data_IF_497679691076
#
_entry.id   IF_497679691076
#
_cell.length_a   1.000
_cell.length_b   1.000
_cell.length_c   1.000
_cell.angle_alpha   90.00
_cell.angle_beta   90.00
_cell.angle_gamma   90.00
#
_symmetry.space_group_name_H-M   'P 1'
#
loop_
_entity.id
_entity.type
_entity.pdbx_description
1 polymer ?
2 non-polymer ?
3 water ?
#
# COMPACT_ATOMS: atom_id res chain seq x y z
N UNK A 4 -18.24 7.73 0.01
CA UNK A 4 -18.47 7.95 1.43
C UNK A 4 -17.21 7.71 2.26
N UNK A 5 -16.44 6.68 1.91
CA UNK A 5 -15.20 6.42 2.63
C UNK A 5 -14.20 5.76 1.70
N UNK A 6 -12.92 5.98 1.98
CA UNK A 6 -11.81 5.29 1.33
C UNK A 6 -11.02 4.60 2.43
N UNK A 7 -10.74 3.31 2.25
CA UNK A 7 -9.97 2.48 3.17
C UNK A 7 -8.77 1.87 2.45
N UNK A 8 -7.84 1.36 3.25
CA UNK A 8 -6.79 0.53 2.72
C UNK A 8 -7.38 -0.60 1.89
N UNK A 9 -6.75 -0.93 0.77
CA UNK A 9 -7.26 -1.90 -0.15
C UNK A 9 -8.16 -1.35 -1.24
N UNK A 10 -8.71 -0.15 -1.04
CA UNK A 10 -9.52 0.46 -2.07
C UNK A 10 -8.62 1.15 -3.10
N UNK A 11 -9.14 1.31 -4.30
CA UNK A 11 -8.40 1.90 -5.41
C UNK A 11 -8.73 3.38 -5.56
N UNK A 12 -7.73 4.19 -5.82
CA UNK A 12 -7.88 5.58 -6.22
C UNK A 12 -7.46 5.71 -7.68
N UNK A 13 -7.98 6.73 -8.35
CA UNK A 13 -7.84 6.91 -9.78
C UNK A 13 -7.22 8.27 -10.08
N UNK A 14 -6.36 8.29 -11.09
CA UNK A 14 -5.69 9.53 -11.45
C UNK A 14 -5.21 9.43 -12.90
N UNK A 15 -4.43 10.43 -13.32
CA UNK A 15 -3.77 10.38 -14.61
C UNK A 15 -2.73 9.27 -14.70
N UNK A 16 -2.30 8.71 -13.58
CA UNK A 16 -1.39 7.56 -13.59
C UNK A 16 -2.13 6.25 -13.80
N UNK A 17 -3.45 6.26 -13.79
CA UNK A 17 -4.25 5.06 -13.85
C UNK A 17 -4.83 4.75 -12.48
N UNK A 18 -4.83 3.49 -12.11
CA UNK A 18 -5.35 3.04 -10.83
C UNK A 18 -4.20 2.72 -9.89
N UNK A 19 -4.32 3.14 -8.62
CA UNK A 19 -3.37 2.78 -7.58
C UNK A 19 -4.12 2.44 -6.30
N UNK A 20 -3.71 1.38 -5.63
CA UNK A 20 -4.39 0.92 -4.43
C UNK A 20 -3.84 1.67 -3.22
N UNK A 21 -4.72 2.04 -2.30
CA UNK A 21 -4.29 2.58 -1.02
C UNK A 21 -3.78 1.44 -0.15
N UNK A 22 -2.56 1.57 0.35
CA UNK A 22 -2.07 0.61 1.30
C UNK A 22 -2.70 0.81 2.67
N UNK A 23 -2.46 1.97 3.26
CA UNK A 23 -2.97 2.28 4.58
C UNK A 23 -3.33 3.74 4.65
N UNK A 24 -4.40 4.05 5.38
CA UNK A 24 -4.69 5.42 5.78
C UNK A 24 -3.94 5.73 7.08
N UNK A 25 -3.57 7.00 7.25
CA UNK A 25 -2.88 7.42 8.46
C UNK A 25 -3.25 8.86 8.73
N UNK A 26 -2.77 9.39 9.85
CA UNK A 26 -3.19 10.72 10.26
C UNK A 26 -2.04 11.43 10.94
N UNK A 27 -2.13 12.76 10.90
CA UNK A 27 -1.20 13.67 11.57
C UNK A 27 -2.01 14.93 11.83
N UNK A 28 -2.12 15.34 13.08
CA UNK A 28 -2.74 16.63 13.38
C UNK A 28 -4.13 16.85 12.83
N UNK A 29 -4.95 15.81 12.82
CA UNK A 29 -6.29 15.95 12.31
C UNK A 29 -6.43 15.93 10.79
N UNK A 30 -5.32 15.83 10.06
CA UNK A 30 -5.33 15.64 8.61
C UNK A 30 -5.11 14.16 8.33
N UNK A 31 -5.74 13.68 7.27
CA UNK A 31 -5.67 12.29 6.85
C UNK A 31 -4.87 12.12 5.58
N UNK A 32 -4.21 10.95 5.47
CA UNK A 32 -3.27 10.64 4.41
C UNK A 32 -3.44 9.20 3.98
N UNK A 33 -3.08 8.93 2.72
CA UNK A 33 -2.98 7.58 2.19
C UNK A 33 -1.52 7.32 1.87
N UNK A 34 -1.04 6.13 2.25
CA UNK A 34 0.27 5.64 1.88
C UNK A 34 0.09 4.66 0.74
N UNK A 35 0.76 4.92 -0.37
CA UNK A 35 0.55 4.23 -1.65
C UNK A 35 1.91 3.80 -2.17
N UNK A 36 1.91 2.97 -3.21
CA UNK A 36 3.16 2.58 -3.84
C UNK A 36 3.71 3.72 -4.70
N UNK A 37 5.03 3.92 -4.62
CA UNK A 37 5.62 5.09 -5.26
C UNK A 37 5.64 5.03 -6.78
N UNK A 38 6.02 3.88 -7.34
CA UNK A 38 6.08 3.77 -8.80
C UNK A 38 4.73 4.04 -9.43
N UNK A 39 3.66 3.53 -8.82
CA UNK A 39 2.32 3.67 -9.37
C UNK A 39 1.87 5.11 -9.39
N UNK A 40 2.18 5.87 -8.33
CA UNK A 40 1.72 7.24 -8.22
C UNK A 40 2.39 8.08 -9.27
N UNK A 41 3.68 7.88 -9.47
CA UNK A 41 4.32 8.45 -10.64
C UNK A 41 4.26 9.95 -10.54
N UNK A 42 3.84 10.58 -11.64
CA UNK A 42 3.78 12.02 -11.71
C UNK A 42 2.39 12.58 -11.60
N UNK A 43 1.48 11.90 -10.92
CA UNK A 43 0.12 12.36 -10.76
C UNK A 43 0.00 13.28 -9.55
N UNK A 44 -0.93 14.23 -9.64
CA UNK A 44 -1.27 15.14 -8.56
C UNK A 44 -2.62 14.82 -7.96
N UNK A 45 -3.68 14.72 -8.76
CA UNK A 45 -5.04 14.65 -8.26
C UNK A 45 -5.53 13.22 -8.22
N UNK A 46 -6.19 12.87 -7.12
CA UNK A 46 -6.72 11.53 -6.92
C UNK A 46 -8.21 11.55 -6.67
N UNK A 47 -8.90 10.60 -7.30
CA UNK A 47 -10.35 10.47 -7.30
C UNK A 47 -10.76 9.11 -6.74
N UNK A 48 -11.92 9.07 -6.11
CA UNK A 48 -12.41 7.82 -5.53
C UNK A 48 -13.13 6.95 -6.54
N UNK A 49 -13.42 7.47 -7.74
CA UNK A 49 -14.21 6.76 -8.73
C UNK A 49 -13.52 6.75 -10.09
N UNK A 50 -13.78 5.69 -10.86
CA UNK A 50 -13.19 5.59 -12.18
C UNK A 50 -13.60 6.73 -13.09
N UNK A 51 -14.80 7.26 -12.89
CA UNK A 51 -15.27 8.40 -13.65
C UNK A 51 -14.52 9.69 -13.32
N UNK A 52 -13.72 9.70 -12.26
CA UNK A 52 -12.98 10.87 -11.83
C UNK A 52 -13.91 12.06 -11.58
N UNK A 53 -14.98 11.80 -10.82
CA UNK A 53 -15.91 12.84 -10.42
C UNK A 53 -15.86 13.17 -8.93
N UNK A 54 -15.29 12.29 -8.10
CA UNK A 54 -15.17 12.52 -6.67
C UNK A 54 -13.69 12.68 -6.34
N UNK A 55 -13.22 13.92 -6.33
CA UNK A 55 -11.84 14.23 -5.98
C UNK A 55 -11.67 14.05 -4.48
N UNK A 56 -10.60 13.36 -4.07
CA UNK A 56 -10.38 13.13 -2.65
C UNK A 56 -9.05 13.65 -2.13
N UNK A 57 -8.02 13.81 -2.94
CA UNK A 57 -6.76 14.25 -2.39
C UNK A 57 -5.72 14.52 -3.45
N UNK A 58 -4.54 14.92 -2.97
CA UNK A 58 -3.41 15.29 -3.82
C UNK A 58 -2.13 14.60 -3.34
N UNK A 59 -1.24 14.34 -4.29
CA UNK A 59 0.06 13.79 -3.93
C UNK A 59 0.81 14.79 -3.10
N UNK A 60 1.24 14.37 -1.91
CA UNK A 60 2.08 15.21 -1.09
C UNK A 60 3.57 14.96 -1.33
N UNK A 61 3.98 13.70 -1.45
CA UNK A 61 5.38 13.38 -1.64
C UNK A 61 5.50 12.02 -2.29
N UNK A 62 6.55 11.85 -3.08
CA UNK A 62 6.91 10.56 -3.68
C UNK A 62 8.30 10.20 -3.20
N UNK A 63 8.44 9.02 -2.61
CA UNK A 63 9.73 8.48 -2.17
C UNK A 63 10.01 7.26 -3.02
N UNK A 64 10.43 7.50 -4.23
CA UNK A 64 10.73 6.47 -5.22
C UNK A 64 11.66 7.07 -6.25
N UNK A 65 12.76 6.40 -6.65
CA UNK A 65 13.30 5.14 -6.14
C UNK A 65 13.97 5.36 -4.80
N UNK A 66 14.84 4.42 -4.43
CA UNK A 66 15.39 4.40 -3.10
C UNK A 66 14.43 3.64 -2.19
N UNK A 67 13.38 4.31 -1.77
CA UNK A 67 12.20 3.67 -1.24
C UNK A 67 11.24 3.41 -2.40
N UNK A 68 10.03 2.93 -2.09
CA UNK A 68 8.99 2.80 -3.09
C UNK A 68 7.62 3.03 -2.44
N UNK A 69 7.39 4.27 -1.99
CA UNK A 69 6.07 4.66 -1.49
C UNK A 69 5.81 6.11 -1.86
N UNK A 70 4.54 6.49 -1.72
CA UNK A 70 4.14 7.87 -1.88
C UNK A 70 3.11 8.18 -0.80
N UNK A 71 2.98 9.45 -0.50
CA UNK A 71 2.03 9.92 0.50
C UNK A 71 1.06 10.85 -0.20
N UNK A 72 -0.21 10.53 -0.12
CA UNK A 72 -1.30 11.36 -0.64
C UNK A 72 -1.97 12.02 0.55
N UNK A 73 -2.19 13.33 0.47
CA UNK A 73 -2.93 14.05 1.50
C UNK A 73 -4.38 14.16 1.06
N UNK A 74 -5.29 13.67 1.89
CA UNK A 74 -6.70 13.78 1.59
C UNK A 74 -7.18 15.21 1.84
N UNK A 75 -7.93 15.74 0.91
CA UNK A 75 -8.42 17.10 0.98
C UNK A 75 -9.95 17.21 0.98
N UNK A 76 -10.70 16.13 0.74
CA UNK A 76 -12.15 16.17 0.67
C UNK A 76 -12.71 15.85 2.05
N UNK A 77 -13.25 16.85 2.72
CA UNK A 77 -13.71 16.66 4.09
C UNK A 77 -15.08 16.02 4.17
N UNK A 78 -15.73 15.76 3.05
CA UNK A 78 -17.00 15.06 3.06
C UNK A 78 -16.86 13.55 2.97
N UNK A 79 -15.64 13.04 2.77
CA UNK A 79 -15.37 11.59 2.72
C UNK A 79 -14.58 11.20 3.96
N UNK A 80 -14.84 9.99 4.47
CA UNK A 80 -14.18 9.44 5.65
C UNK A 80 -12.98 8.59 5.23
N UNK A 81 -11.94 8.63 6.07
CA UNK A 81 -10.68 7.92 5.82
C UNK A 81 -10.31 7.13 7.06
N UNK A 82 -11.06 6.09 7.36
CA UNK A 82 -10.81 5.35 8.60
C UNK A 82 -9.52 4.55 8.53
N UNK A 83 -8.99 4.24 9.72
CA UNK A 83 -7.74 3.50 9.86
C UNK A 83 -7.97 2.02 9.72
N UNK A 84 -8.46 1.60 8.56
CA UNK A 84 -9.00 0.28 8.34
C UNK A 84 -8.63 -0.18 6.95
N UNK A 85 -8.70 -1.49 6.75
CA UNK A 85 -8.63 -2.10 5.44
C UNK A 85 -9.99 -2.67 5.08
N UNK A 86 -10.38 -2.53 3.82
CA UNK A 86 -11.63 -3.06 3.32
C UNK A 86 -11.40 -4.52 2.94
N UNK A 87 -12.05 -5.43 3.66
CA UNK A 87 -11.94 -6.86 3.38
C UNK A 87 -12.94 -7.31 2.33
N UNK A 88 -13.84 -6.44 1.90
CA UNK A 88 -14.93 -6.83 1.03
C UNK A 88 -16.16 -7.25 1.82
N UNK A 89 -17.32 -7.14 1.18
CA UNK A 89 -18.55 -7.59 1.80
C UNK A 89 -18.97 -6.78 3.00
N UNK A 90 -18.49 -5.55 3.12
CA UNK A 90 -18.82 -4.72 4.25
C UNK A 90 -18.06 -5.04 5.50
N UNK A 91 -17.03 -5.88 5.42
CA UNK A 91 -16.19 -6.19 6.56
C UNK A 91 -14.90 -5.39 6.49
N UNK A 92 -14.46 -4.92 7.65
CA UNK A 92 -13.29 -4.06 7.76
C UNK A 92 -12.36 -4.58 8.83
N UNK A 93 -11.05 -4.39 8.60
CA UNK A 93 -10.00 -4.73 9.54
C UNK A 93 -9.43 -3.43 10.11
N UNK A 94 -9.43 -3.30 11.44
CA UNK A 94 -8.83 -2.14 12.09
C UNK A 94 -7.33 -2.35 12.20
N UNK A 95 -6.56 -1.46 11.61
CA UNK A 95 -5.10 -1.48 11.64
C UNK A 95 -4.64 -0.68 12.86
N UNK A 96 -3.90 -1.33 13.76
CA UNK A 96 -3.57 -0.75 15.07
C UNK A 96 -2.18 -0.14 15.16
N UNK A 97 -1.26 -0.52 14.28
CA UNK A 97 0.11 -0.13 14.37
C UNK A 97 0.89 -0.91 13.32
N UNK A 98 2.19 -0.68 13.29
CA UNK A 98 3.06 -1.24 12.27
C UNK A 98 4.10 -2.17 12.88
N UNK A 99 4.52 -3.15 12.10
CA UNK A 99 5.55 -4.09 12.51
C UNK A 99 6.92 -3.70 11.96
N UNK A 100 7.94 -3.98 12.71
CA UNK A 100 9.31 -4.00 12.20
C UNK A 100 9.50 -5.39 11.60
N UNK A 101 9.58 -5.54 10.28
CA UNK A 101 9.52 -6.89 9.70
C UNK A 101 10.70 -7.77 10.12
N UNK A 102 10.39 -9.05 10.34
CA UNK A 102 11.38 -10.04 10.77
C UNK A 102 11.15 -11.29 9.94
N UNK A 103 12.24 -11.94 9.52
CA UNK A 103 12.11 -13.15 8.75
C UNK A 103 11.35 -14.19 9.55
N UNK A 104 10.43 -14.89 8.89
CA UNK A 104 9.64 -15.95 9.45
C UNK A 104 8.28 -15.53 9.92
N UNK A 105 8.02 -14.25 10.07
CA UNK A 105 6.73 -13.87 10.60
C UNK A 105 5.64 -14.03 9.56
N UNK A 106 4.43 -14.29 10.02
CA UNK A 106 3.31 -14.47 9.12
C UNK A 106 2.88 -13.14 8.55
N UNK A 107 2.39 -13.17 7.33
CA UNK A 107 1.90 -11.98 6.66
C UNK A 107 0.83 -12.40 5.67
N UNK A 108 -0.21 -11.58 5.56
CA UNK A 108 -1.33 -11.85 4.67
C UNK A 108 -1.64 -10.62 3.83
N UNK A 109 -2.15 -10.87 2.64
CA UNK A 109 -2.61 -9.84 1.71
C UNK A 109 -4.12 -9.95 1.61
N UNK A 110 -4.87 -9.24 2.45
CA UNK A 110 -6.33 -9.30 2.36
C UNK A 110 -6.80 -9.01 0.95
N UNK A 111 -7.64 -9.88 0.42
CA UNK A 111 -8.23 -9.71 -0.89
C UNK A 111 -7.63 -10.58 -1.97
N UNK A 112 -6.39 -11.04 -1.80
CA UNK A 112 -5.80 -11.93 -2.78
C UNK A 112 -6.67 -13.17 -2.95
N UNK A 113 -6.89 -13.55 -4.19
CA UNK A 113 -7.74 -14.69 -4.53
C UNK A 113 -6.94 -15.77 -5.23
N UNK A 114 -5.63 -15.80 -4.95
CA UNK A 114 -4.69 -16.72 -5.58
C UNK A 114 -4.53 -18.04 -4.84
N UNK A 115 -5.11 -18.18 -3.65
CA UNK A 115 -4.74 -19.26 -2.75
C UNK A 115 -3.43 -19.04 -2.04
N UNK A 116 -2.76 -17.93 -2.30
CA UNK A 116 -1.49 -17.60 -1.66
C UNK A 116 -1.60 -16.27 -0.93
N UNK A 117 -2.80 -15.98 -0.39
CA UNK A 117 -3.04 -14.72 0.29
C UNK A 117 -2.24 -14.60 1.58
N UNK A 118 -1.96 -15.72 2.24
CA UNK A 118 -1.20 -15.70 3.47
C UNK A 118 0.13 -16.44 3.28
N UNK A 119 1.15 -15.94 3.92
CA UNK A 119 2.48 -16.51 3.80
C UNK A 119 3.36 -16.05 4.92
N UNK A 120 4.65 -15.94 4.63
CA UNK A 120 5.61 -15.52 5.63
C UNK A 120 6.61 -14.56 5.01
N UNK A 121 7.24 -13.77 5.87
CA UNK A 121 8.38 -12.96 5.45
C UNK A 121 9.55 -13.90 5.19
N UNK A 122 10.04 -13.94 3.96
CA UNK A 122 11.15 -14.80 3.59
C UNK A 122 12.50 -14.08 3.68
N UNK A 123 12.52 -12.77 3.44
CA UNK A 123 13.77 -12.02 3.51
C UNK A 123 13.45 -10.56 3.77
N UNK A 124 14.39 -9.85 4.41
CA UNK A 124 14.25 -8.41 4.64
C UNK A 124 15.45 -7.71 3.98
N UNK A 125 15.31 -6.40 3.82
CA UNK A 125 16.39 -5.57 3.28
C UNK A 125 16.82 -6.00 1.88
N UNK A 126 15.82 -6.32 1.03
CA UNK A 126 16.06 -6.74 -0.35
C UNK A 126 16.10 -5.53 -1.26
N UNK A 127 17.02 -5.55 -2.21
CA UNK A 127 17.12 -4.52 -3.23
C UNK A 127 16.75 -5.05 -4.60
N UNK A 128 16.13 -4.20 -5.40
CA UNK A 128 15.82 -4.52 -6.79
C UNK A 128 16.08 -3.29 -7.64
N UNK A 129 16.64 -3.48 -8.83
CA UNK A 129 16.85 -2.39 -9.76
C UNK A 129 15.63 -2.26 -10.67
N UNK A 130 15.02 -1.10 -10.65
CA UNK A 130 13.96 -0.71 -11.56
C UNK A 130 14.51 0.23 -12.61
N UNK A 131 13.76 0.49 -13.68
CA UNK A 131 14.24 1.46 -14.68
C UNK A 131 14.53 2.80 -14.06
N UNK A 132 13.72 3.20 -13.08
CA UNK A 132 13.88 4.47 -12.44
C UNK A 132 15.05 4.51 -11.47
N UNK A 133 15.56 3.36 -11.04
CA UNK A 133 16.66 3.32 -10.09
C UNK A 133 16.53 2.14 -9.15
N UNK A 134 17.51 2.06 -8.24
CA UNK A 134 17.52 0.99 -7.25
C UNK A 134 16.51 1.29 -6.16
N UNK A 135 15.75 0.27 -5.78
CA UNK A 135 14.87 0.31 -4.61
C UNK A 135 15.47 -0.65 -3.57
N UNK A 136 15.75 -0.15 -2.38
CA UNK A 136 16.28 -0.98 -1.32
C UNK A 136 15.28 -1.11 -0.18
N UNK A 137 15.62 -1.93 0.81
CA UNK A 137 14.82 -2.04 2.02
C UNK A 137 13.55 -2.85 1.92
N UNK A 138 13.41 -3.66 0.89
CA UNK A 138 12.16 -4.34 0.61
C UNK A 138 12.05 -5.66 1.37
N UNK A 139 10.81 -6.08 1.58
CA UNK A 139 10.52 -7.38 2.18
C UNK A 139 10.08 -8.36 1.10
N UNK A 140 10.68 -9.54 1.10
CA UNK A 140 10.23 -10.63 0.25
C UNK A 140 9.28 -11.52 1.05
N UNK A 141 8.12 -11.82 0.49
CA UNK A 141 7.17 -12.71 1.14
C UNK A 141 6.89 -13.92 0.29
N UNK A 142 6.40 -14.98 0.93
CA UNK A 142 5.88 -16.11 0.18
C UNK A 142 4.42 -15.94 -0.22
N UNK A 143 3.75 -14.89 0.24
CA UNK A 143 2.39 -14.62 -0.23
C UNK A 143 2.46 -14.07 -1.66
N UNK A 144 1.35 -14.17 -2.38
CA UNK A 144 1.36 -13.64 -3.73
C UNK A 144 -0.03 -13.15 -4.08
N UNK A 145 -0.08 -11.95 -4.61
CA UNK A 145 -1.28 -11.38 -5.19
C UNK A 145 -1.00 -11.09 -6.66
N UNK A 146 -2.05 -11.20 -7.47
CA UNK A 146 -1.98 -10.97 -8.90
C UNK A 146 -1.11 -9.75 -9.19
N UNK A 147 -0.02 -9.89 -9.95
CA UNK A 147 0.90 -8.75 -10.11
C UNK A 147 0.32 -7.58 -10.87
N UNK A 148 -0.71 -7.80 -11.70
CA UNK A 148 -1.26 -6.72 -12.50
C UNK A 148 -2.02 -5.68 -11.70
N UNK A 149 -2.58 -6.08 -10.56
CA UNK A 149 -3.30 -5.18 -9.66
C UNK A 149 -2.63 -5.05 -8.30
N UNK A 150 -1.38 -5.50 -8.17
CA UNK A 150 -0.79 -5.64 -6.85
C UNK A 150 -0.38 -4.32 -6.23
N UNK A 151 -0.07 -3.31 -7.04
CA UNK A 151 0.63 -2.12 -6.56
C UNK A 151 -0.12 -1.37 -5.48
N UNK A 152 0.41 -1.45 -4.30
CA UNK A 152 -0.14 -0.79 -3.16
C UNK A 152 -0.96 -1.66 -2.25
N UNK A 153 -1.26 -2.89 -2.61
CA UNK A 153 -2.15 -3.69 -1.76
C UNK A 153 -1.55 -3.87 -0.37
N UNK A 154 -2.35 -3.76 0.67
CA UNK A 154 -1.81 -3.86 2.02
C UNK A 154 -1.47 -5.29 2.41
N UNK A 155 -0.41 -5.38 3.21
CA UNK A 155 0.02 -6.62 3.82
C UNK A 155 0.06 -6.43 5.32
N UNK A 156 -0.58 -7.33 6.05
CA UNK A 156 -0.76 -7.22 7.49
C UNK A 156 -0.38 -8.52 8.17
N UNK A 157 -0.15 -8.45 9.48
CA UNK A 157 0.02 -9.60 10.36
C UNK A 157 -0.99 -9.35 11.48
N UNK A 158 -2.14 -10.01 11.42
CA UNK A 158 -3.20 -9.68 12.35
C UNK A 158 -3.70 -8.26 12.08
N UNK A 159 -3.70 -7.41 13.12
CA UNK A 159 -4.09 -6.02 12.99
C UNK A 159 -2.90 -5.10 12.73
N UNK A 160 -1.73 -5.66 12.50
CA UNK A 160 -0.47 -4.93 12.40
C UNK A 160 -0.08 -4.77 10.93
N UNK A 161 0.22 -3.56 10.54
CA UNK A 161 0.62 -3.27 9.18
C UNK A 161 2.06 -3.70 8.97
N UNK A 162 2.31 -4.43 7.88
CA UNK A 162 3.65 -4.81 7.50
C UNK A 162 4.16 -3.97 6.35
N UNK A 163 3.41 -3.91 5.25
CA UNK A 163 3.90 -3.15 4.12
C UNK A 163 2.86 -3.10 3.03
N UNK A 164 3.28 -2.58 1.87
CA UNK A 164 2.41 -2.49 0.70
C UNK A 164 3.10 -3.17 -0.49
N UNK A 165 2.32 -3.83 -1.31
CA UNK A 165 2.89 -4.66 -2.35
C UNK A 165 3.39 -3.85 -3.53
N UNK A 166 4.50 -4.30 -4.10
CA UNK A 166 4.99 -3.77 -5.37
C UNK A 166 4.28 -4.46 -6.51
N UNK A 167 3.99 -3.70 -7.56
CA UNK A 167 3.39 -4.27 -8.74
C UNK A 167 4.42 -4.95 -9.64
N UNK A 168 3.90 -5.68 -10.61
CA UNK A 168 4.75 -6.36 -11.58
C UNK A 168 5.25 -7.70 -11.09
N UNK A 169 6.08 -8.33 -11.92
CA UNK A 169 6.63 -9.64 -11.60
C UNK A 169 5.81 -10.78 -12.16
N UNK A 170 6.17 -12.00 -11.73
CA UNK A 170 5.60 -13.18 -12.30
C UNK A 170 4.22 -13.54 -11.74
N UNK A 171 3.46 -14.27 -12.55
CA UNK A 171 2.15 -14.76 -12.12
C UNK A 171 2.32 -15.62 -10.87
N UNK A 172 1.30 -15.58 -10.01
CA UNK A 172 1.37 -16.34 -8.76
C UNK A 172 1.32 -17.84 -9.00
N UNK A 173 0.92 -18.27 -10.19
CA UNK A 173 0.89 -19.69 -10.53
C UNK A 173 2.21 -20.18 -11.12
N UNK A 174 3.15 -19.29 -11.39
CA UNK A 174 4.42 -19.65 -12.00
C UNK A 174 5.58 -19.27 -11.09
N UNK A 175 5.39 -19.41 -9.77
CA UNK A 175 6.44 -19.12 -8.81
C UNK A 175 6.62 -17.66 -8.49
N UNK A 176 5.68 -16.81 -8.89
CA UNK A 176 5.82 -15.38 -8.62
C UNK A 176 5.97 -15.10 -7.13
N UNK A 177 6.69 -14.02 -6.84
CA UNK A 177 7.02 -13.58 -5.48
C UNK A 177 6.50 -12.16 -5.30
N UNK A 178 5.81 -11.89 -4.19
CA UNK A 178 5.36 -10.53 -3.90
C UNK A 178 6.33 -9.86 -2.92
N UNK A 179 6.86 -8.71 -3.31
CA UNK A 179 7.74 -7.90 -2.49
C UNK A 179 6.93 -6.75 -1.92
N UNK A 180 7.30 -6.32 -0.72
CA UNK A 180 6.61 -5.24 -0.04
C UNK A 180 7.56 -4.11 0.29
N UNK A 181 7.04 -2.88 0.17
CA UNK A 181 7.63 -1.73 0.81
C UNK A 181 7.15 -1.70 2.25
N UNK A 182 8.04 -1.80 3.24
CA UNK A 182 7.58 -1.73 4.64
C UNK A 182 6.94 -0.38 4.95
N UNK A 183 5.90 -0.42 5.79
CA UNK A 183 5.18 0.81 6.10
C UNK A 183 5.86 1.60 7.21
N UNK A 184 6.52 0.94 8.15
CA UNK A 184 7.11 1.67 9.29
C UNK A 184 8.04 2.79 8.85
N UNK A 185 8.92 2.62 7.88
CA UNK A 185 9.79 3.75 7.50
C UNK A 185 9.01 4.94 6.99
N UNK A 186 7.88 4.72 6.32
CA UNK A 186 7.08 5.82 5.81
C UNK A 186 6.40 6.56 6.94
N UNK A 187 5.83 5.83 7.90
CA UNK A 187 5.23 6.47 9.04
C UNK A 187 6.26 7.33 9.76
N UNK A 188 7.46 6.80 9.94
CA UNK A 188 8.50 7.55 10.65
C UNK A 188 8.93 8.78 9.86
N UNK A 189 9.11 8.63 8.55
CA UNK A 189 9.59 9.74 7.74
C UNK A 189 8.62 10.91 7.71
N UNK A 190 7.31 10.63 7.77
CA UNK A 190 6.28 11.65 7.60
C UNK A 190 5.51 11.96 8.87
N UNK A 191 5.89 11.37 10.00
CA UNK A 191 5.19 11.66 11.25
C UNK A 191 3.76 11.21 11.31
N UNK A 192 3.43 10.10 10.67
CA UNK A 192 2.07 9.63 10.50
C UNK A 192 1.78 8.52 11.50
N UNK A 193 0.54 8.47 11.98
CA UNK A 193 0.09 7.44 12.89
C UNK A 193 -1.07 6.67 12.27
N UNK A 194 -1.03 5.36 12.43
CA UNK A 194 -2.11 4.49 11.99
C UNK A 194 -3.22 4.58 13.03
N UNK A 195 -4.31 5.25 12.67
CA UNK A 195 -5.39 5.56 13.60
C UNK A 195 -6.47 4.49 13.61
#
# INVERSE_FOLDING_TARGET
>A
MAPTAVRGGNVLFSASGRCTVGFNATKGGTYYAIMEGRCVGGARDWYADAARTVHVGVTEAVRYPGDDYAVIRYTNTAVSYPGEIDLGGGRYLDVTGAARPVVGQSVCLPGATTGRHCGRVEAVNVSVNHPEGTVSGLVRTSACTEPGTAAGRPAVSGSTAVGLALGGGGNCASGGTTYLQPVLPALAAFGLTLHGSSLEVLFQGPGGSSHHHHHH
#
